data_IF_170334063414
#
_entry.id   IF_170334063414
#
_cell.length_a   1.000
_cell.length_b   1.000
_cell.length_c   1.000
_cell.angle_alpha   90.00
_cell.angle_beta   90.00
_cell.angle_gamma   90.00
#
_symmetry.space_group_name_H-M   'P 1'
#
loop_
_entity.id
_entity.type
_entity.pdbx_description
1 polymer ?
#
# COMPACT_ATOMS: atom_id res chain seq x y z
N UNK A 1 10.00 -2.61 -22.80
CA UNK A 1 9.33 -2.52 -21.34
C UNK A 1 10.60 -0.60 -21.67
N UNK A 2 9.27 0.67 -21.76
CA UNK A 2 10.14 1.44 -21.87
C UNK A 2 10.72 1.96 -20.69
N UNK A 3 11.42 2.41 -20.29
CA UNK A 3 12.09 3.01 -18.86
C UNK A 3 11.55 4.29 -18.75
N UNK A 4 10.29 4.94 -18.37
CA UNK A 4 10.04 6.50 -18.13
C UNK A 4 10.49 6.88 -16.96
N UNK A 5 11.72 7.67 -17.59
CA UNK A 5 12.83 8.66 -17.05
C UNK A 5 12.24 9.10 -16.15
N UNK A 6 12.31 8.96 -14.80
CA UNK A 6 11.88 10.29 -13.22
C UNK A 6 11.36 11.68 -14.29
N UNK A 7 10.28 11.90 -14.55
CA UNK A 7 9.61 12.96 -14.80
C UNK A 7 10.54 14.73 -14.10
N UNK A 8 11.29 15.30 -14.66
CA UNK A 8 11.88 16.56 -13.86
C UNK A 8 10.78 17.42 -13.27
N UNK A 9 10.90 17.57 -12.37
CA UNK A 9 9.86 18.32 -11.31
C UNK A 9 9.68 19.62 -12.36
N UNK A 10 8.71 20.91 -12.07
CA UNK A 10 8.01 21.69 -12.78
C UNK A 10 9.88 22.53 -12.51
N UNK A 11 10.38 23.34 -13.35
CA UNK A 11 11.49 24.54 -13.25
C UNK A 11 11.18 25.13 -12.21
N UNK A 12 11.67 26.02 -11.33
CA UNK A 12 11.28 27.10 -10.91
C UNK A 12 11.72 28.03 -11.47
N UNK A 13 10.86 29.31 -11.83
CA UNK A 13 11.16 30.30 -12.35
C UNK A 13 12.78 31.26 -11.73
N UNK A 14 13.44 31.71 -12.07
CA UNK A 14 14.41 32.46 -11.98
C UNK A 14 13.89 33.47 -10.70
N UNK A 15 14.15 33.86 -9.50
CA UNK A 15 14.41 34.69 -8.69
C UNK A 15 14.76 35.79 -9.25
N UNK A 16 13.62 37.01 -9.61
CA UNK A 16 13.83 38.18 -10.13
C UNK A 16 14.26 39.13 -9.03
N UNK A 17 15.56 39.65 -8.68
CA UNK A 17 15.56 40.53 -8.12
C UNK A 17 14.67 41.86 -8.51
N UNK A 18 13.75 42.34 -7.86
CA UNK A 18 13.18 43.26 -8.57
C UNK A 18 13.44 44.71 -8.98
N UNK A 19 13.84 45.08 -9.74
CA UNK A 19 14.65 46.20 -9.90
C UNK A 19 13.91 47.74 -8.58
N UNK A 20 14.42 48.68 -7.98
CA UNK A 20 14.28 49.32 -7.48
C UNK A 20 13.43 50.69 -8.30
N UNK A 21 12.01 50.45 -7.80
CA UNK A 21 10.65 51.78 -7.96
C UNK A 21 11.36 52.76 -8.65
N UNK A 22 10.97 53.23 -9.95
CA UNK A 22 11.81 54.29 -10.51
C UNK A 22 11.40 55.66 -9.31
N UNK A 23 12.62 55.94 -9.47
CA UNK A 23 12.28 57.23 -8.86
C UNK A 23 11.56 58.37 -8.94
N UNK A 24 11.02 59.44 -7.78
CA UNK A 24 9.90 60.18 -8.20
C UNK A 24 10.05 61.66 -9.39
N UNK A 25 9.74 61.54 -10.50
CA UNK A 25 10.18 63.36 -11.31
C UNK A 25 10.55 64.42 -10.17
N UNK A 26 11.30 64.79 -10.40
CA UNK A 26 12.11 66.35 -9.81
C UNK A 26 11.40 67.05 -11.09
N UNK A 27 10.36 68.06 -10.77
CA UNK A 27 9.98 68.72 -12.08
C UNK A 27 9.94 70.42 -11.26
N UNK A 28 10.80 70.56 -10.49
CA UNK A 28 11.39 71.46 -9.49
C UNK A 28 12.19 72.91 -11.12
N UNK A 29 11.61 73.58 -11.38
CA UNK A 29 12.17 74.66 -12.36
C UNK A 29 11.57 74.59 -13.60
N UNK A 30 11.08 73.31 -14.09
CA UNK A 30 10.61 73.08 -15.44
C UNK A 30 9.38 73.98 -16.05
N UNK A 31 9.45 73.93 -17.14
CA UNK A 31 8.46 74.66 -17.88
C UNK A 31 7.49 73.77 -17.64
N UNK A 32 5.63 74.28 -17.72
CA UNK A 32 4.88 73.49 -17.84
C UNK A 32 4.96 72.33 -18.86
N UNK A 33 5.16 72.23 -19.83
CA UNK A 33 5.82 71.21 -21.24
C UNK A 33 6.04 70.59 -20.64
N UNK A 34 7.34 70.77 -20.47
CA UNK A 34 9.20 70.27 -19.76
C UNK A 34 8.38 69.17 -18.78
N UNK A 35 7.38 69.49 -17.78
CA UNK A 35 6.51 69.12 -16.29
C UNK A 35 5.82 67.82 -17.19
N UNK A 36 5.20 68.32 -17.98
CA UNK A 36 4.35 66.85 -18.64
C UNK A 36 4.95 65.93 -19.46
N UNK A 37 6.17 66.59 -20.34
CA UNK A 37 6.79 65.22 -21.08
C UNK A 37 7.29 64.23 -19.93
N UNK A 38 8.09 64.71 -18.34
CA UNK A 38 8.79 64.26 -17.66
C UNK A 38 7.34 63.50 -17.05
N UNK A 39 6.41 63.86 -16.64
CA UNK A 39 5.28 62.86 -15.64
C UNK A 39 4.93 61.97 -16.98
N UNK A 40 4.62 62.23 -18.49
CA UNK A 40 4.26 60.81 -18.83
C UNK A 40 5.27 60.16 -18.92
N UNK A 41 6.54 60.66 -19.49
CA UNK A 41 7.90 59.03 -19.32
C UNK A 41 7.77 58.33 -18.00
N UNK A 42 7.89 58.96 -16.67
CA UNK A 42 7.53 58.41 -15.28
C UNK A 42 6.56 57.27 -15.54
N UNK A 43 5.34 57.89 -15.80
CA UNK A 43 3.80 56.98 -16.30
C UNK A 43 4.12 55.60 -17.00
N UNK A 44 4.91 55.92 -18.43
CA UNK A 44 5.03 54.50 -19.71
C UNK A 44 6.47 54.13 -18.46
N UNK A 45 7.42 54.14 -17.66
CA UNK A 45 8.30 53.59 -16.53
C UNK A 45 7.49 52.39 -15.52
N UNK A 46 6.63 53.51 -14.64
CA UNK A 46 5.90 52.54 -14.44
C UNK A 46 4.63 51.63 -14.94
N UNK A 47 4.31 51.44 -15.90
CA UNK A 47 3.42 51.03 -16.49
C UNK A 47 4.15 49.82 -17.24
N UNK A 48 5.48 50.01 -17.72
CA UNK A 48 6.43 49.05 -17.90
C UNK A 48 6.57 47.98 -17.11
N UNK A 49 7.04 48.58 -15.51
CA UNK A 49 7.49 48.18 -13.84
C UNK A 49 6.07 47.13 -13.72
N UNK A 50 5.03 47.89 -13.97
CA UNK A 50 3.57 46.74 -13.57
C UNK A 50 3.49 46.04 -14.64
N UNK A 51 4.21 45.41 -15.36
CA UNK A 51 3.75 44.51 -16.88
C UNK A 51 4.57 43.72 -15.78
N UNK A 52 6.01 43.85 -16.13
CA UNK A 52 6.97 43.17 -15.65
C UNK A 52 6.77 42.13 -14.51
N UNK A 53 6.30 42.89 -13.83
CA UNK A 53 5.72 42.55 -12.12
C UNK A 53 4.66 41.38 -12.54
N UNK A 54 3.59 41.70 -13.40
CA UNK A 54 2.62 40.88 -13.61
C UNK A 54 2.57 39.96 -14.08
N UNK A 55 3.89 39.92 -15.45
CA UNK A 55 4.55 38.52 -15.99
C UNK A 55 4.62 37.38 -14.93
N UNK A 56 5.89 38.28 -14.00
CA UNK A 56 6.67 37.22 -13.18
C UNK A 56 5.52 36.86 -11.81
N UNK A 57 4.66 37.45 -11.43
CA UNK A 57 3.36 36.47 -11.21
C UNK A 57 2.79 35.66 -11.56
N UNK A 58 2.29 36.16 -12.86
CA UNK A 58 1.76 34.88 -13.84
C UNK A 58 2.60 33.57 -13.83
N UNK A 59 3.86 33.51 -14.56
CA UNK A 59 5.36 32.59 -14.10
C UNK A 59 4.99 31.75 -12.64
N UNK A 60 4.74 32.64 -11.56
CA UNK A 60 4.95 32.06 -10.03
C UNK A 60 3.44 31.41 -9.86
N UNK A 61 2.42 31.71 -10.46
CA UNK A 61 1.20 30.95 -10.98
C UNK A 61 1.08 29.78 -10.91
N UNK A 62 1.72 29.84 -12.53
CA UNK A 62 2.03 28.65 -13.18
C UNK A 62 2.62 27.71 -12.50
N UNK A 63 3.83 27.71 -12.21
CA UNK A 63 4.45 27.01 -11.00
C UNK A 63 4.18 26.20 -9.91
N UNK A 64 3.19 27.16 -9.08
CA UNK A 64 2.46 26.43 -8.40
C UNK A 64 0.84 25.50 -8.84
N UNK A 65 0.95 26.14 -9.62
CA UNK A 65 -0.50 24.93 -10.23
C UNK A 65 0.19 23.52 -10.50
N UNK A 66 1.49 23.65 -11.42
CA UNK A 66 1.84 22.55 -11.64
C UNK A 66 2.40 21.89 -10.66
N UNK A 67 3.55 22.53 -9.15
CA UNK A 67 3.72 21.61 -8.00
C UNK A 67 2.75 21.08 -7.38
N UNK A 68 1.24 22.12 -7.44
CA UNK A 68 0.28 21.23 -6.84
C UNK A 68 -0.04 20.08 -7.77
N UNK A 69 -0.76 19.95 -8.74
CA UNK A 69 -0.61 18.52 -9.51
C UNK A 69 0.17 17.55 -9.51
N UNK A 70 1.70 17.89 -9.05
CA UNK A 70 2.76 16.77 -8.93
C UNK A 70 2.65 16.46 -7.98
N UNK A 71 2.42 16.99 -6.44
CA UNK A 71 2.28 16.45 -5.22
C UNK A 71 0.92 15.39 -5.17
N UNK A 72 0.15 16.13 -5.68
CA UNK A 72 -1.50 15.27 -5.92
C UNK A 72 -1.16 14.19 -6.68
N UNK A 73 -0.79 13.98 -7.38
CA UNK A 73 0.29 12.54 -8.22
C UNK A 73 0.96 12.07 -7.38
N UNK A 74 1.85 12.40 -6.88
CA UNK A 74 2.84 11.79 -5.91
C UNK A 74 1.90 11.40 -4.52
N UNK A 75 1.05 11.91 -4.23
CA UNK A 75 0.38 11.96 -3.42
C UNK A 75 -0.82 10.39 -3.66
N UNK A 76 -0.84 10.42 -4.77
CA UNK A 76 -2.42 9.21 -5.35
C UNK A 76 -1.39 8.14 -5.67
N UNK A 77 0.10 8.21 -6.27
CA UNK A 77 1.03 7.32 -6.09
C UNK A 77 1.29 6.19 -4.80
N UNK A 78 1.28 7.09 -3.34
CA UNK A 78 1.69 6.96 -2.12
C UNK A 78 0.84 6.18 -1.39
N UNK A 79 -0.37 6.36 -1.68
CA UNK A 79 -1.67 5.44 -1.56
C UNK A 79 -1.75 3.97 -2.09
N UNK A 80 -1.63 4.39 -3.91
CA UNK A 80 -1.55 2.82 -4.11
C UNK A 80 0.12 2.24 -3.43
N UNK A 81 0.89 2.46 -2.92
CA UNK A 81 1.71 1.41 -2.62
C UNK A 81 1.77 1.37 -0.99
N UNK A 82 0.47 2.15 -0.30
CA UNK A 82 -0.11 1.60 1.28
C UNK A 82 -0.78 0.64 1.02
N UNK A 83 -1.52 0.43 0.08
CA UNK A 83 -2.18 -0.81 -0.63
C UNK A 83 -1.41 -1.94 -0.44
N UNK A 84 -0.49 -1.72 -1.38
CA UNK A 84 0.58 -3.23 -1.48
C UNK A 84 1.09 -3.77 -0.38
N UNK A 85 1.46 -2.44 0.67
CA UNK A 85 2.12 -2.91 1.66
C UNK A 85 0.49 -3.45 2.92
N UNK A 86 -0.14 -2.77 3.18
CA UNK A 86 -1.33 -3.45 3.30
C UNK A 86 -1.48 -5.31 3.23
N UNK A 87 -1.65 -5.03 2.03
CA UNK A 87 -1.68 -6.94 1.23
C UNK A 87 -0.27 -7.67 1.76
N UNK A 88 0.32 -6.88 1.92
CA UNK A 88 1.45 -7.70 2.74
C UNK A 88 1.55 -8.09 3.76
N UNK A 89 1.11 -7.39 4.61
CA UNK A 89 1.26 -7.13 6.07
C UNK A 89 0.13 -8.35 6.02
N UNK A 90 -1.20 -8.39 5.49
CA UNK A 90 -2.22 -10.04 6.13
C UNK A 90 -1.85 -10.84 5.53
N UNK A 91 -0.78 -11.35 3.78
CA UNK A 91 0.05 -12.32 3.60
C UNK A 91 1.10 -12.69 4.79
N UNK A 92 1.32 -12.09 5.64
CA UNK A 92 2.05 -12.26 7.13
C UNK A 92 1.81 -12.56 7.90
N UNK A 93 0.55 -12.30 8.19
CA UNK A 93 -0.93 -12.85 9.16
C UNK A 93 -1.16 -13.96 8.58
N UNK A 94 -1.43 -14.63 7.70
CA UNK A 94 -1.64 -15.97 7.28
C UNK A 94 -0.41 -16.97 7.30
N UNK A 95 0.50 -16.36 7.06
CA UNK A 95 1.58 -17.04 7.10
C UNK A 95 1.79 -17.77 8.62
N UNK A 96 1.80 -16.65 9.58
CA UNK A 96 1.90 -16.98 11.10
C UNK A 96 0.70 -17.85 11.45
N UNK A 97 -0.34 -17.80 10.78
CA UNK A 97 -2.00 -18.82 11.15
C UNK A 97 -1.16 -20.31 10.62
N UNK A 98 -0.92 -19.77 9.22
CA UNK A 98 -0.45 -21.10 8.55
C UNK A 98 0.83 -22.23 9.86
N UNK A 99 2.19 -21.39 10.11
CA UNK A 99 2.91 -21.91 11.17
C UNK A 99 2.19 -22.46 12.40
N UNK A 100 1.40 -22.07 12.84
CA UNK A 100 0.58 -22.41 14.39
C UNK A 100 -0.04 -23.60 14.09
N UNK A 101 -1.00 -23.09 13.00
CA UNK A 101 -2.08 -24.97 12.46
C UNK A 101 -1.00 -26.09 12.12
N UNK A 102 -0.07 -25.61 11.33
CA UNK A 102 0.48 -26.53 10.82
C UNK A 102 1.65 -27.33 12.34
N UNK A 103 2.23 -26.48 13.18
CA UNK A 103 2.36 -26.74 14.90
C UNK A 103 2.22 -28.22 15.41
N UNK A 104 0.45 -27.47 15.59
CA UNK A 104 -1.08 -28.11 16.29
C UNK A 104 -1.34 -29.51 15.20
N UNK A 105 -0.75 -29.53 14.06
CA UNK A 105 -1.37 -30.89 13.06
C UNK A 105 -0.56 -31.79 13.28
N UNK A 106 0.90 -31.28 13.18
CA UNK A 106 1.99 -32.08 13.28
C UNK A 106 2.36 -33.08 14.74
N UNK A 107 2.09 -32.06 15.48
CA UNK A 107 1.92 -32.45 17.47
C UNK A 107 1.53 -33.26 17.89
N UNK A 108 -0.37 -33.06 17.34
CA UNK A 108 -1.14 -33.65 17.21
C UNK A 108 -1.48 -35.20 16.80
N UNK A 109 -0.48 -34.53 15.44
CA UNK A 109 -0.70 -36.10 14.62
C UNK A 109 0.68 -37.44 15.43
N UNK A 110 1.71 -36.51 16.01
CA UNK A 110 2.72 -37.37 16.01
C UNK A 110 2.36 -38.02 17.86
N UNK A 111 1.94 -37.38 18.55
CA UNK A 111 1.63 -37.65 19.90
C UNK A 111 0.48 -38.99 19.21
N UNK A 112 -0.56 -38.75 18.80
CA UNK A 112 -1.42 -39.68 18.44
C UNK A 112 -0.71 -41.25 17.56
N UNK A 113 -0.02 -40.88 17.18
CA UNK A 113 0.22 -42.23 16.48
C UNK A 113 1.74 -42.78 17.35
N UNK A 114 2.73 -41.97 18.68
CA UNK A 114 3.44 -42.22 19.26
C UNK A 114 2.50 -43.26 20.27
N UNK A 115 1.72 -42.60 21.14
CA UNK A 115 0.48 -43.57 21.92
C UNK A 115 0.10 -44.68 21.67
N UNK A 116 -0.15 -44.69 20.38
CA UNK A 116 -0.95 -45.78 19.22
C UNK A 116 -0.31 -46.82 19.05
N UNK A 117 1.45 -46.63 19.10
CA UNK A 117 2.47 -47.51 19.04
C UNK A 117 2.84 -48.23 20.01
N UNK A 118 2.55 -46.94 21.20
CA UNK A 118 2.86 -47.70 22.43
C UNK A 118 2.02 -49.02 23.07
N UNK A 119 0.94 -48.70 22.53
CA UNK A 119 -0.19 -49.35 23.18
C UNK A 119 -0.28 -50.72 22.38
N UNK A 120 0.31 -50.81 20.86
CA UNK A 120 -0.01 -51.86 19.98
C UNK A 120 1.38 -53.17 20.17
N UNK A 121 2.18 -51.97 20.65
CA UNK A 121 3.29 -52.53 21.63
C UNK A 121 2.88 -53.52 23.14
N UNK A 122 1.66 -52.97 23.30
CA UNK A 122 1.90 -53.70 24.51
C UNK A 122 2.33 -52.69 25.88
N UNK A 123 2.69 -51.65 25.87
CA UNK A 123 3.77 -51.17 26.84
C UNK A 123 2.44 -50.44 27.76
N UNK A 124 1.02 -50.08 26.82
CA UNK A 124 0.68 -49.14 28.09
C UNK A 124 -0.97 -49.85 27.66
N UNK A 125 -1.69 -50.20 28.43
CA UNK A 125 -3.11 -50.92 28.71
C UNK A 125 -4.16 -49.82 28.18
N UNK A 126 -4.00 -48.58 27.82
CA UNK A 126 -4.98 -47.91 27.19
C UNK A 126 -4.27 -46.66 26.83
N UNK A 127 -4.65 -46.14 25.69
CA UNK A 127 -4.15 -44.81 24.77
C UNK A 127 -5.93 -44.13 24.40
N UNK A 128 -6.72 -44.30 25.39
CA UNK A 128 -7.64 -43.45 24.86
C UNK A 128 -7.39 -41.56 25.10
N UNK A 129 -7.05 -41.60 26.46
CA UNK A 129 -6.88 -40.09 26.82
C UNK A 129 -5.88 -39.72 25.51
N UNK A 130 -4.42 -40.04 25.48
CA UNK A 130 -3.61 -39.14 24.77
C UNK A 130 -4.09 -39.24 23.18
N UNK A 131 -4.58 -40.01 22.96
CA UNK A 131 -5.58 -40.36 20.89
C UNK A 131 -6.52 -39.04 21.25
N UNK A 132 -7.45 -39.01 22.09
CA UNK A 132 -8.28 -37.90 21.71
C UNK A 132 -7.53 -36.67 22.07
N UNK A 133 -6.44 -36.47 22.56
CA UNK A 133 -6.05 -35.14 22.63
C UNK A 133 -4.96 -34.94 21.89
N UNK A 134 -4.41 -35.99 20.73
CA UNK A 134 -3.84 -35.66 19.61
C UNK A 134 -4.95 -35.32 18.51
N UNK A 135 -6.06 -36.09 18.47
CA UNK A 135 -7.13 -35.71 17.81
C UNK A 135 -7.77 -33.95 17.50
N UNK A 136 -8.13 -33.75 19.17
CA UNK A 136 -8.19 -32.76 19.34
C UNK A 136 -7.01 -31.58 19.46
N UNK A 137 -5.94 -31.35 19.20
CA UNK A 137 -4.98 -30.81 18.66
C UNK A 137 -4.77 -30.85 17.20
N UNK A 138 -5.02 -31.39 16.15
CA UNK A 138 -5.54 -31.66 15.05
C UNK A 138 -6.31 -30.93 14.38
N UNK A 139 -7.88 -31.39 14.81
CA UNK A 139 -9.62 -30.78 14.46
C UNK A 139 -8.97 -29.14 14.95
N UNK A 140 -8.41 -29.20 16.10
CA UNK A 140 -8.14 -27.23 16.35
C UNK A 140 -7.17 -26.38 15.59
N UNK A 141 -5.93 -27.20 15.06
CA UNK A 141 -5.02 -26.82 14.18
C UNK A 141 -5.58 -26.56 12.45
N UNK A 142 -6.79 -27.38 12.22
CA UNK A 142 -7.54 -27.07 11.09
C UNK A 142 -8.19 -26.13 11.13
N UNK A 143 -9.36 -25.97 11.82
CA UNK A 143 -10.00 -24.73 12.33
C UNK A 143 -9.74 -23.56 12.68
N UNK A 144 -8.49 -23.50 12.80
CA UNK A 144 -7.49 -22.23 13.18
C UNK A 144 -7.03 -21.82 11.71
N UNK A 145 -6.43 -22.83 11.00
CA UNK A 145 -6.20 -22.35 9.47
C UNK A 145 -7.34 -21.88 8.48
N UNK A 146 -9.01 -22.99 8.56
CA UNK A 146 -9.93 -22.12 7.74
C UNK A 146 -10.54 -21.36 7.83
N UNK A 147 -10.12 -20.87 9.73
CA UNK A 147 -10.64 -19.14 9.89
C UNK A 147 -9.48 -18.56 9.57
N UNK A 148 -8.41 -18.59 9.30
CA UNK A 148 -7.45 -17.96 8.71
C UNK A 148 -7.64 -17.94 7.07
N UNK A 149 -7.83 -18.43 6.21
CA UNK A 149 -8.09 -18.36 5.03
C UNK A 149 -9.51 -17.70 4.70
N UNK A 150 -10.18 -17.94 5.51
CA UNK A 150 -11.52 -17.20 5.19
C UNK A 150 -11.85 -15.50 5.43
N UNK A 151 -10.51 -15.40 6.77
CA UNK A 151 -10.20 -13.97 7.07
C UNK A 151 -9.63 -13.26 6.40
N UNK A 152 -8.17 -14.13 5.72
CA UNK A 152 -7.89 -13.69 4.66
C UNK A 152 -8.01 -13.20 3.20
N UNK A 153 -9.16 -14.18 2.82
CA UNK A 153 -10.13 -14.30 1.87
C UNK A 153 -11.39 -12.84 1.77
N UNK A 154 -11.38 -12.71 2.91
CA UNK A 154 -13.15 -11.49 3.37
C UNK A 154 -11.79 -10.24 3.20
N UNK A 155 -10.64 -10.42 3.73
CA UNK A 155 -9.96 -8.92 3.92
C UNK A 155 -9.32 -8.51 2.68
N UNK A 156 -9.19 -9.47 1.46
CA UNK A 156 -8.42 -9.24 0.36
C UNK A 156 -9.91 -8.96 -0.34
N UNK A 157 -11.11 -9.53 -0.48
CA UNK A 157 -12.05 -8.92 -1.16
C UNK A 157 -12.33 -7.42 -0.91
N UNK A 158 -12.45 -7.03 0.57
CA UNK A 158 -12.37 -5.76 0.99
C UNK A 158 -11.84 -5.02 0.44
N UNK A 159 -10.68 -5.35 0.77
CA UNK A 159 -9.33 -4.25 0.22
C UNK A 159 -9.54 -3.96 -1.33
N UNK A 160 -9.67 -4.98 -2.18
CA UNK A 160 -9.81 -4.70 -3.93
C UNK A 160 -10.98 -4.17 -4.06
N UNK A 161 -12.40 -4.05 -3.08
CA UNK A 161 -13.66 -3.59 -3.58
C UNK A 161 -13.41 -1.86 -3.28
N UNK A 162 -12.67 -1.66 -2.04
CA UNK A 162 -12.26 -0.44 -1.85
C UNK A 162 -11.25 0.21 -2.80
N UNK A 163 -10.19 -0.48 -2.97
CA UNK A 163 -8.77 0.13 -4.14
C UNK A 163 -10.03 0.33 -5.17
N UNK A 164 -10.80 -0.63 -5.76
CA UNK A 164 -12.13 -0.01 -7.14
C UNK A 164 -12.85 1.19 -6.49
N UNK A 165 -13.93 1.24 -5.90
CA UNK A 165 -14.05 2.08 -5.56
C UNK A 165 -13.31 3.53 -5.73
N UNK A 166 -12.06 3.66 -4.99
CA UNK A 166 -11.07 5.11 -5.03
C UNK A 166 -10.83 4.99 -6.60
N UNK A 167 -10.21 3.84 -7.03
CA UNK A 167 -9.69 4.03 -8.29
C UNK A 167 -10.55 4.52 -9.15
N UNK A 168 -12.03 4.62 -9.06
CA UNK A 168 -13.55 5.43 -10.02
C UNK A 168 -13.33 6.82 -9.74
N UNK A 169 -13.33 6.87 -8.22
CA UNK A 169 -13.60 8.73 -7.99
C UNK A 169 -11.96 9.19 -8.14
N UNK A 170 -11.44 8.89 -8.87
CA UNK A 170 -9.70 9.37 -9.23
C UNK A 170 -8.99 9.55 -8.21
N UNK A 171 -8.58 8.66 -7.12
CA UNK A 171 -8.35 9.33 -5.78
C UNK A 171 -6.85 8.64 -6.23
N UNK A 172 -6.85 7.17 -6.99
CA UNK A 172 -5.23 6.62 -6.82
C UNK A 172 -5.03 6.26 -8.38
N UNK A 173 -3.96 6.32 -8.60
CA UNK A 173 -3.72 5.37 -9.55
C UNK A 173 -3.71 4.00 -9.69
N UNK A 174 -4.66 3.35 -10.70
CA UNK A 174 -4.77 1.87 -10.38
C UNK A 174 -4.26 1.11 -11.76
N UNK A 175 -2.78 1.37 -11.82
CA UNK A 175 -2.38 0.73 -12.95
C UNK A 175 -1.59 -0.55 -13.21
N UNK A 176 -1.84 -1.06 -11.44
CA UNK A 176 -1.21 -2.72 -11.00
C UNK A 176 -2.44 -3.73 -11.43
N UNK A 177 -2.24 -4.63 -11.99
CA UNK A 177 -3.11 -5.86 -11.67
C UNK A 177 -2.86 -6.68 -10.23
N UNK A 178 -3.50 -6.94 -9.37
CA UNK A 178 -3.55 -7.91 -8.23
C UNK A 178 -3.19 -9.30 -8.27
N UNK A 179 -1.90 -9.80 -8.61
CA UNK A 179 -1.66 -11.02 -8.39
C UNK A 179 -2.25 -11.82 -7.31
N UNK A 180 -2.90 -13.42 -7.44
CA UNK A 180 -3.24 -13.74 -6.42
C UNK A 180 -1.80 -14.51 -5.54
N UNK A 181 -2.24 -13.82 -4.31
CA UNK A 181 -0.97 -14.42 -3.37
C UNK A 181 -0.69 -15.94 -3.20
N UNK A 182 0.69 -16.26 -3.22
CA UNK A 182 1.16 -17.40 -3.50
C UNK A 182 0.85 -18.68 -2.10
N UNK A 183 0.61 -17.46 -1.35
CA UNK A 183 0.40 -18.02 0.32
C UNK A 183 -0.67 -18.95 0.24
N UNK A 184 -1.52 -18.25 -0.14
CA UNK A 184 -3.26 -18.67 -0.40
C UNK A 184 -3.26 -20.38 -0.51
N UNK A 185 -2.72 -20.88 -1.74
CA UNK A 185 -2.61 -21.94 -2.43
C UNK A 185 -1.89 -22.98 -1.66
N UNK A 186 -0.89 -22.46 -0.56
CA UNK A 186 -0.30 -23.12 0.45
C UNK A 186 -0.79 -23.57 1.40
N UNK A 187 -2.00 -22.71 1.88
CA UNK A 187 -2.79 -22.77 3.16
C UNK A 187 -3.73 -23.60 2.73
N UNK A 188 -3.92 -24.11 1.48
CA UNK A 188 -4.85 -25.07 0.68
C UNK A 188 -4.36 -26.52 0.94
N UNK A 189 -3.13 -26.59 0.79
CA UNK A 189 -2.57 -28.07 0.07
C UNK A 189 -2.49 -28.12 1.64
N UNK A 190 -1.90 -27.43 2.59
CA UNK A 190 -2.21 -27.88 4.06
C UNK A 190 -3.40 -28.14 4.50
N UNK A 191 -4.34 -27.28 4.48
CA UNK A 191 -5.64 -27.86 4.67
C UNK A 191 -5.63 -29.44 4.58
N UNK A 192 -5.56 -29.94 3.07
CA UNK A 192 -6.00 -31.04 2.35
C UNK A 192 -5.46 -31.92 3.59
N UNK A 193 -4.19 -31.51 3.62
CA UNK A 193 -3.13 -32.66 4.37
C UNK A 193 -3.52 -32.39 5.61
N UNK A 194 -4.33 -31.81 6.44
CA UNK A 194 -4.68 -31.76 7.74
C UNK A 194 -5.91 -32.64 7.61
N UNK A 195 -6.77 -32.39 6.59
CA UNK A 195 -8.09 -33.06 6.78
C UNK A 195 -7.45 -34.87 6.37
N UNK A 196 -6.77 -34.96 5.15
CA UNK A 196 -6.12 -35.99 5.27
C UNK A 196 -5.53 -37.36 6.83
N UNK A 197 -4.94 -36.42 7.55
CA UNK A 197 -4.27 -36.36 8.61
C UNK A 197 -5.61 -36.81 9.58
N UNK A 198 -6.25 -36.53 9.59
CA UNK A 198 -8.01 -36.67 10.99
C UNK A 198 -8.23 -37.70 10.03
N UNK A 199 -8.82 -37.89 9.04
CA UNK A 199 -9.03 -38.92 8.01
C UNK A 199 -8.50 -40.41 8.57
N UNK A 200 -7.04 -40.55 8.44
CA UNK A 200 -6.37 -41.08 8.83
C UNK A 200 -6.36 -41.51 10.42
N UNK A 201 -6.41 -40.80 10.91
CA UNK A 201 -6.46 -40.95 12.69
C UNK A 201 -8.11 -41.51 13.04
N UNK A 202 -8.85 -41.02 12.21
CA UNK A 202 -10.46 -41.31 12.68
C UNK A 202 -10.91 -43.00 11.99
N UNK A 203 -10.42 -42.97 11.05
CA UNK A 203 -10.69 -44.26 10.16
C UNK A 203 -9.82 -44.95 10.20
N UNK A 204 -8.65 -45.01 11.24
CA UNK A 204 -7.48 -45.81 11.42
C UNK A 204 -6.75 -46.65 10.05
N UNK A 205 -7.07 -45.90 8.45
CA UNK A 205 -5.98 -46.06 7.31
C UNK A 205 -5.16 -45.03 7.69
N UNK A 206 -3.56 -46.27 7.72
CA UNK A 206 -3.03 -45.98 7.09
C UNK A 206 -2.50 -45.25 6.04
N UNK A 207 -2.96 -44.03 5.57
CA UNK A 207 -2.41 -43.21 4.84
C UNK A 207 -1.40 -42.78 4.79
N UNK A 208 -0.53 -42.34 5.46
CA UNK A 208 0.99 -42.74 5.80
C UNK A 208 1.40 -43.72 6.14
N UNK A 209 2.30 -44.30 6.10
CA UNK A 209 2.39 -45.63 6.30
C UNK A 209 2.92 -45.87 8.18
#
# INVERSE_FOLDING_TARGET
MASKLPKVGPERPKRVKNPPLPPLPNVEGLSADGASVTYSTHRTKLSTHRTDLSEHRTDLSEFRTDLSTERTEMSMRRTGMSFQRTRMSDDRTLMSVIRTSLSLIGFGFTIYQAFQKLRDAGAIASAEAPRNFGVALVTLGILMLLIGMVRHVKFMSELNATRIAMAKEGLIFAESTFPVSSTFWIAVALLLLGVAAIISMVFRIALFG
#
